data_IF_393822730935
#
_entry.id   IF_393822730935
#
_cell.length_a   1.000
_cell.length_b   1.000
_cell.length_c   1.000
_cell.angle_alpha   90.00
_cell.angle_beta   90.00
_cell.angle_gamma   90.00
#
_symmetry.space_group_name_H-M   'P 1'
#
loop_
_entity.id
_entity.type
_entity.pdbx_description
1 polymer ?
#
# COMPACT_ATOMS: atom_id res chain seq x y z
N UNK A 1 -19.47 -15.56 -3.16
CA UNK A 1 -18.59 -15.46 -1.95
C UNK A 1 -17.91 -14.43 -3.07
N UNK A 2 -17.53 -13.14 -2.05
CA UNK A 2 -16.79 -12.36 -3.02
C UNK A 2 -15.62 -11.45 -1.96
N UNK A 3 -14.51 -11.55 -2.92
CA UNK A 3 -13.34 -11.32 -2.17
C UNK A 3 -13.11 -10.18 -2.60
N UNK A 4 -13.14 -8.64 -2.43
CA UNK A 4 -12.59 -7.44 -2.51
C UNK A 4 -10.91 -6.62 -2.06
N UNK A 5 -10.81 -6.44 -2.77
CA UNK A 5 -9.15 -5.72 -2.05
C UNK A 5 -9.38 -4.52 -1.31
N UNK A 6 -9.10 -4.78 -0.44
CA UNK A 6 -9.11 -3.86 0.98
C UNK A 6 -8.83 -2.04 0.79
N UNK A 7 -7.17 -2.48 0.02
CA UNK A 7 -6.34 -1.33 -0.38
C UNK A 7 -5.31 -1.30 -1.23
N UNK A 8 -5.62 -0.25 -1.91
CA UNK A 8 -4.49 -0.33 -3.29
C UNK A 8 -3.93 0.88 -3.39
N UNK A 9 -2.55 1.11 -3.72
CA UNK A 9 -1.21 1.74 -3.43
C UNK A 9 -1.65 2.68 -3.84
N UNK A 10 -2.27 4.16 -3.57
CA UNK A 10 -2.26 5.48 -4.18
C UNK A 10 -1.09 6.05 -3.71
N UNK A 11 0.27 5.30 -3.55
CA UNK A 11 2.30 6.01 -3.08
C UNK A 11 2.87 5.81 -4.19
N UNK A 12 3.26 6.98 -5.01
CA UNK A 12 4.11 7.46 -5.90
C UNK A 12 5.62 7.91 -5.27
N UNK A 13 6.23 7.89 -5.87
CA UNK A 13 7.73 8.14 -5.71
C UNK A 13 8.53 9.57 -7.41
N UNK A 14 8.47 10.62 -6.36
CA UNK A 14 8.47 11.77 -7.55
C UNK A 14 10.21 11.98 -7.28
N UNK A 15 10.57 12.04 -8.65
CA UNK A 15 12.27 13.21 -8.43
C UNK A 15 12.40 14.44 -8.70
N UNK A 16 12.43 15.18 -8.14
CA UNK A 16 12.59 16.72 -8.17
C UNK A 16 13.85 17.19 -8.94
N UNK A 17 14.22 18.17 -9.67
CA UNK A 17 14.73 18.89 -10.27
C UNK A 17 16.29 18.74 -9.72
N UNK A 18 16.38 18.92 -7.95
CA UNK A 18 17.41 18.56 -7.71
C UNK A 18 18.03 17.25 -7.29
N UNK A 19 17.35 16.46 -7.92
CA UNK A 19 17.73 14.72 -8.15
C UNK A 19 17.38 14.10 -6.49
N UNK A 20 16.76 14.72 -5.79
CA UNK A 20 16.26 14.10 -4.23
C UNK A 20 14.73 13.70 -5.08
N UNK A 21 14.47 12.28 -4.51
CA UNK A 21 13.30 12.03 -4.04
C UNK A 21 12.34 11.54 -3.65
N UNK A 22 11.03 12.22 -3.61
CA UNK A 22 10.23 12.07 -2.63
C UNK A 22 9.25 11.40 -2.20
N UNK A 23 8.54 10.93 -1.72
CA UNK A 23 7.16 9.72 -1.66
C UNK A 23 5.86 10.75 -1.45
N UNK A 24 5.01 10.70 -2.55
CA UNK A 24 3.74 11.19 -2.49
C UNK A 24 2.59 10.06 -1.89
N UNK A 25 1.86 10.46 -1.09
CA UNK A 25 0.52 9.50 -1.11
C UNK A 25 -0.92 10.50 -1.79
N UNK A 26 -1.25 10.13 -2.41
CA UNK A 26 -2.16 10.56 -3.28
C UNK A 26 -3.93 10.35 -2.54
N UNK A 27 -3.70 9.54 -1.73
CA UNK A 27 -5.08 9.37 -0.95
C UNK A 27 -5.36 10.29 0.08
N UNK A 28 -3.87 10.12 0.72
CA UNK A 28 -3.93 10.90 2.06
C UNK A 28 -3.40 12.42 1.69
N UNK A 29 -3.18 12.48 0.39
CA UNK A 29 -2.57 14.08 -0.04
C UNK A 29 -1.40 14.35 0.60
N UNK A 30 -0.66 13.48 1.06
CA UNK A 30 0.65 13.84 1.95
C UNK A 30 1.88 13.79 1.07
N UNK A 31 3.14 14.80 1.19
CA UNK A 31 4.14 14.55 0.80
C UNK A 31 5.44 14.57 1.69
N UNK A 32 6.64 13.65 1.76
CA UNK A 32 7.37 13.81 2.13
C UNK A 32 8.44 14.96 2.05
N UNK A 33 8.27 16.02 0.90
CA UNK A 33 9.09 17.11 0.57
C UNK A 33 8.64 18.19 1.43
N UNK A 34 10.19 19.16 1.91
CA UNK A 34 10.27 19.99 3.09
C UNK A 34 9.12 20.94 2.76
N UNK A 35 8.54 21.90 1.37
CA UNK A 35 7.68 22.33 1.32
C UNK A 35 6.24 21.90 2.12
N UNK A 36 5.76 20.69 2.21
CA UNK A 36 4.67 19.95 3.03
C UNK A 36 4.87 20.03 3.95
N UNK A 37 5.84 19.62 4.52
CA UNK A 37 6.59 19.38 6.41
C UNK A 37 6.36 20.54 6.61
N UNK A 38 6.61 21.32 6.41
CA UNK A 38 6.97 22.98 6.68
C UNK A 38 6.03 23.76 6.43
N UNK A 39 4.87 23.57 5.56
CA UNK A 39 4.51 24.64 4.97
C UNK A 39 2.63 24.44 5.19
N UNK A 40 2.68 23.10 4.89
CA UNK A 40 1.47 22.31 4.97
C UNK A 40 0.34 23.32 3.77
N UNK A 41 0.45 23.43 2.81
CA UNK A 41 0.31 24.33 2.02
C UNK A 41 -1.51 23.97 1.76
N UNK A 42 -2.08 24.91 1.87
CA UNK A 42 -3.97 24.79 1.65
C UNK A 42 -3.72 24.27 0.00
N UNK A 43 -4.13 22.89 -0.44
CA UNK A 43 -4.39 22.40 -2.14
C UNK A 43 -2.97 21.54 -2.33
N UNK A 44 -2.27 21.50 -1.50
CA UNK A 44 -1.20 20.05 -1.67
C UNK A 44 0.55 21.11 -1.55
N UNK A 45 1.53 19.87 -1.85
CA UNK A 45 2.45 20.31 -2.49
C UNK A 45 2.57 20.24 -4.03
N UNK A 46 3.92 21.08 -4.78
CA UNK A 46 3.82 20.95 -6.31
C UNK A 46 3.91 19.01 -6.86
N UNK A 47 4.67 18.34 -5.83
CA UNK A 47 4.40 16.97 -6.06
C UNK A 47 3.19 16.23 -5.90
N UNK A 48 2.57 16.69 -4.96
CA UNK A 48 1.19 16.00 -5.17
C UNK A 48 0.30 16.28 -6.57
N UNK A 49 0.20 17.77 -6.91
CA UNK A 49 -0.22 18.21 -7.82
C UNK A 49 0.42 17.59 -9.07
N UNK A 50 1.40 17.04 -9.47
CA UNK A 50 2.05 16.92 -10.30
C UNK A 50 1.69 15.21 -10.78
N UNK A 51 1.56 14.69 -9.29
CA UNK A 51 1.33 13.17 -9.55
C UNK A 51 -0.48 12.81 -9.45
N UNK A 52 -0.97 13.73 -9.10
CA UNK A 52 -2.48 13.93 -9.35
C UNK A 52 -2.64 13.92 -11.12
N UNK A 53 -1.91 14.85 -11.89
CA UNK A 53 -1.78 15.47 -13.30
C UNK A 53 -1.25 13.76 -14.27
N UNK A 54 -0.95 13.32 -13.73
CA UNK A 54 0.18 12.33 -14.54
C UNK A 54 -0.98 10.80 -14.17
N UNK A 55 -1.05 10.43 -12.99
CA UNK A 55 -2.78 9.95 -12.65
C UNK A 55 -3.88 10.32 -13.71
N UNK A 56 -4.30 11.30 -14.05
CA UNK A 56 -6.00 11.62 -14.88
C UNK A 56 -5.24 11.83 -16.12
N UNK A 57 -4.12 11.82 -16.37
CA UNK A 57 -3.48 11.90 -18.01
C UNK A 57 -2.77 10.32 -18.36
N UNK A 58 -3.03 9.22 -17.37
CA UNK A 58 -2.97 8.25 -17.40
C UNK A 58 -1.53 7.58 -18.17
N UNK A 59 -0.34 8.46 -17.49
CA UNK A 59 0.71 8.19 -17.64
C UNK A 59 1.75 6.94 -16.86
N UNK A 60 0.81 7.24 -15.54
CA UNK A 60 1.00 6.19 -14.29
C UNK A 60 0.07 5.34 -13.92
N UNK A 61 0.43 4.14 -13.34
CA UNK A 61 -0.57 3.52 -12.34
C UNK A 61 -1.69 4.22 -11.42
N UNK A 62 -3.13 4.27 -12.24
CA UNK A 62 -4.23 4.56 -10.88
C UNK A 62 -3.83 4.10 -9.52
N UNK A 63 -4.34 4.80 -8.62
CA UNK A 63 -3.83 4.39 -7.22
C UNK A 63 -5.27 3.09 -6.57
N UNK A 64 -5.60 2.87 -7.80
CA UNK A 64 -6.60 1.74 -8.15
C UNK A 64 -5.91 0.59 -8.93
N UNK A 65 -4.28 0.78 -8.78
CA UNK A 65 -3.68 -0.57 -8.98
C UNK A 65 -4.23 -0.84 -10.65
N UNK A 66 -4.85 0.49 -11.30
CA UNK A 66 -4.75 -0.09 -13.02
C UNK A 66 -3.69 0.46 -13.45
N UNK A 67 -3.76 -0.18 -14.77
CA UNK A 67 -2.49 0.32 -15.37
C UNK A 67 -3.19 1.33 -16.76
N UNK A 68 -2.40 2.29 -17.22
CA UNK A 68 -2.73 3.46 -18.29
C UNK A 68 -3.37 2.38 -19.37
N UNK A 69 -3.82 3.34 -19.73
CA UNK A 69 -4.64 2.18 -21.47
C UNK A 69 -3.78 2.09 -22.18
N UNK A 70 -3.25 3.33 -22.27
CA UNK A 70 -2.00 3.39 -23.48
C UNK A 70 -0.62 2.18 -23.07
N UNK A 71 -0.91 1.63 -21.93
CA UNK A 71 0.04 0.40 -21.91
C UNK A 71 -0.09 -1.09 -22.37
N UNK A 72 -1.42 -1.14 -22.43
CA UNK A 72 -2.15 -2.33 -23.23
C UNK A 72 -1.78 -2.11 -24.60
N UNK A 73 -1.85 -1.45 -25.24
CA UNK A 73 -1.84 -1.29 -26.90
C UNK A 73 -0.30 -1.38 -27.56
N UNK A 74 0.50 -1.96 -26.56
CA UNK A 74 2.30 -1.40 -27.50
C UNK A 74 2.15 -3.17 -28.21
N UNK A 75 1.18 -4.37 -28.05
CA UNK A 75 1.82 -5.54 -28.64
C UNK A 75 1.14 -6.17 -29.44
N UNK A 76 -0.33 -5.65 -29.80
CA UNK A 76 -0.70 -6.26 -30.75
C UNK A 76 -0.80 -5.82 -31.86
N UNK A 77 -0.08 -6.24 -32.78
CA UNK A 77 0.24 -5.83 -34.57
C UNK A 77 -0.62 -7.34 -34.75
N UNK A 78 -1.96 -7.36 -35.05
CA UNK A 78 -2.59 -8.53 -35.75
C UNK A 78 -2.17 -8.49 -37.07
N UNK A 79 -0.70 -8.97 -37.33
CA UNK A 79 -0.18 -9.39 -38.12
C UNK A 79 -0.94 -10.76 -38.59
N UNK A 80 -2.16 -10.77 -39.81
CA UNK A 80 -2.90 -11.70 -40.08
C UNK A 80 -2.26 -13.22 -41.00
N UNK A 81 -1.21 -13.58 -39.99
CA UNK A 81 -0.72 -15.17 -40.04
C UNK A 81 0.01 -15.77 -39.15
N UNK A 82 -0.44 -15.44 -38.04
CA UNK A 82 -0.16 -16.34 -36.58
C UNK A 82 -0.18 -17.33 -36.50
N UNK A 83 0.69 -18.78 -36.65
CA UNK A 83 0.35 -20.09 -36.46
C UNK A 83 1.23 -19.57 -35.02
N UNK A 84 -0.18 -19.42 -34.05
CA UNK A 84 -0.02 -19.83 -32.85
C UNK A 84 0.46 -21.13 -31.92
N UNK A 85 1.72 -21.50 -32.18
CA UNK A 85 2.77 -21.92 -31.32
C UNK A 85 3.02 -21.18 -29.97
N UNK A 86 1.70 -20.99 -29.50
CA UNK A 86 2.05 -20.64 -27.22
C UNK A 86 3.18 -21.01 -27.51
N UNK A 87 4.16 -20.12 -27.40
CA UNK A 87 5.61 -20.52 -26.50
C UNK A 87 5.37 -21.13 -25.19
N UNK A 88 5.99 -22.10 -25.00
CA UNK A 88 5.34 -22.60 -23.69
C UNK A 88 6.71 -21.94 -22.18
N UNK A 89 7.58 -21.14 -22.74
CA UNK A 89 7.89 -20.18 -22.01
C UNK A 89 7.12 -19.57 -21.78
N UNK A 90 6.28 -18.64 -21.76
CA UNK A 90 5.31 -17.85 -21.85
C UNK A 90 4.32 -18.32 -20.73
N UNK A 91 3.80 -19.63 -21.19
CA UNK A 91 3.03 -19.72 -20.35
C UNK A 91 3.80 -20.77 -18.74
N UNK A 92 4.79 -20.87 -19.13
CA UNK A 92 5.42 -21.67 -17.91
C UNK A 92 6.18 -19.93 -16.97
N UNK A 93 6.23 -18.59 -17.50
CA UNK A 93 6.73 -17.47 -16.64
C UNK A 93 5.64 -16.97 -16.01
N UNK A 94 3.77 -17.45 -16.71
CA UNK A 94 2.75 -16.94 -16.43
C UNK A 94 2.11 -18.15 -14.83
N UNK A 95 2.75 -19.32 -15.00
CA UNK A 95 2.41 -19.84 -14.39
C UNK A 95 3.68 -19.85 -12.93
N UNK A 96 4.25 -19.59 -13.23
CA UNK A 96 5.80 -19.19 -12.31
C UNK A 96 5.01 -17.64 -11.51
N UNK A 97 4.68 -16.75 -11.96
CA UNK A 97 4.14 -16.05 -11.12
C UNK A 97 2.94 -15.96 -10.49
N UNK A 98 1.66 -16.56 -10.66
CA UNK A 98 0.61 -17.23 -10.04
C UNK A 98 1.20 -17.91 -8.76
N UNK A 99 2.53 -19.11 -8.95
CA UNK A 99 2.58 -19.32 -7.80
C UNK A 99 3.34 -18.75 -6.70
N UNK A 100 4.39 -17.79 -7.46
CA UNK A 100 4.55 -16.70 -6.49
C UNK A 100 3.60 -15.81 -6.13
N UNK A 101 2.78 -15.58 -6.48
CA UNK A 101 1.92 -14.41 -5.43
C UNK A 101 0.70 -15.35 -4.65
N UNK A 102 0.81 -16.88 -4.49
CA UNK A 102 -0.06 -17.21 -3.92
C UNK A 102 0.72 -17.69 -2.54
N UNK A 103 2.23 -17.49 -3.05
CA UNK A 103 3.43 -18.15 -1.82
C UNK A 103 3.23 -16.42 -0.97
N UNK A 104 3.20 -15.62 -1.89
CA UNK A 104 2.83 -14.34 -1.00
C UNK A 104 1.86 -13.81 -0.13
N UNK A 105 0.60 -14.49 -0.64
CA UNK A 105 -0.74 -14.33 0.30
C UNK A 105 -0.80 -15.11 1.21
N UNK A 106 -0.35 -16.52 0.98
CA UNK A 106 -0.48 -17.48 2.06
C UNK A 106 0.47 -17.04 3.44
N UNK A 107 1.60 -16.91 3.37
CA UNK A 107 2.73 -15.52 4.01
C UNK A 107 1.89 -14.33 4.80
N UNK A 108 1.09 -13.73 4.00
CA UNK A 108 0.86 -12.62 4.31
C UNK A 108 -0.53 -12.56 5.61
N UNK A 109 -0.94 -13.73 4.84
CA UNK A 109 -1.89 -14.29 6.08
C UNK A 109 -2.02 -14.82 7.63
N UNK A 110 -0.34 -15.82 7.42
CA UNK A 110 0.58 -15.97 8.16
C UNK A 110 0.79 -14.99 9.49
N UNK A 111 1.38 -13.71 8.55
CA UNK A 111 1.88 -12.71 9.19
C UNK A 111 0.67 -11.76 10.08
N UNK A 112 -0.35 -11.81 9.03
CA UNK A 112 -1.53 -11.41 9.67
C UNK A 112 -2.51 -12.22 10.71
N UNK A 113 -2.23 -13.02 11.08
CA UNK A 113 -2.66 -13.88 12.48
C UNK A 113 -1.54 -13.79 13.37
N UNK A 114 -0.05 -13.06 13.14
CA UNK A 114 0.68 -13.25 14.39
C UNK A 114 0.68 -12.04 14.87
N UNK A 115 0.26 -10.50 14.07
CA UNK A 115 -0.62 -9.35 14.64
C UNK A 115 -1.45 -9.25 15.24
N UNK A 116 -2.54 -9.94 15.11
CA UNK A 116 -3.28 -9.96 15.40
C UNK A 116 -3.18 -10.61 16.90
N UNK A 117 -2.69 -12.12 17.20
CA UNK A 117 -2.01 -12.56 18.03
C UNK A 117 -1.33 -11.28 19.44
N UNK A 118 -0.43 -10.95 18.94
CA UNK A 118 0.61 -9.57 19.60
C UNK A 118 -0.46 -8.88 19.82
N UNK A 119 -1.47 -8.49 18.98
CA UNK A 119 -2.37 -7.14 19.30
C UNK A 119 -3.25 -7.81 20.46
N UNK A 120 -3.95 -9.03 20.80
CA UNK A 120 -4.70 -9.47 21.79
C UNK A 120 -3.98 -9.57 23.34
N UNK A 121 -2.29 -9.92 23.11
CA UNK A 121 -1.18 -9.98 23.83
C UNK A 121 -1.34 -8.43 24.61
N UNK A 122 -1.31 -7.90 24.01
CA UNK A 122 -0.50 -6.16 24.32
C UNK A 122 -2.32 -5.55 24.87
N UNK A 123 -3.30 -5.96 24.47
CA UNK A 123 -4.63 -5.49 24.69
C UNK A 123 -4.74 -6.16 26.29
N UNK A 124 -4.31 -7.52 26.50
CA UNK A 124 -4.78 -7.68 27.92
C UNK A 124 -3.30 -7.67 28.81
N UNK A 125 -2.71 -6.89 28.18
CA UNK A 125 -1.15 -6.54 28.88
C UNK A 125 -1.71 -4.96 29.47
N UNK A 126 -2.32 -4.38 28.56
CA UNK A 126 -2.37 -2.90 28.64
C UNK A 126 -4.18 -3.00 29.76
N UNK A 127 -4.97 -3.72 29.78
CA UNK A 127 -6.03 -4.23 30.94
C UNK A 127 -5.58 -4.56 32.09
N UNK A 128 -4.70 -5.18 32.29
CA UNK A 128 -4.16 -5.45 33.60
C UNK A 128 -3.06 -4.17 34.18
N UNK A 129 -2.74 -3.51 33.65
CA UNK A 129 -1.97 -2.14 34.04
C UNK A 129 -3.46 -1.17 34.26
N UNK A 130 -4.17 -0.54 33.69
CA UNK A 130 -5.23 -0.09 34.05
C UNK A 130 -5.72 -0.70 35.29
N UNK A 131 -6.30 -1.79 35.30
CA UNK A 131 -6.83 -2.33 36.94
C UNK A 131 -5.72 -2.14 37.87
N UNK A 132 -4.31 -2.20 38.03
CA UNK A 132 -3.01 -1.98 38.98
C UNK A 132 -3.56 -0.98 39.46
N UNK A 133 -3.78 0.33 38.22
CA UNK A 133 -3.52 1.88 38.35
C UNK A 133 -4.76 1.97 39.10
N UNK A 134 -5.98 1.12 38.90
CA UNK A 134 -7.20 1.62 39.77
C UNK A 134 -7.12 0.91 40.94
N UNK A 135 -6.17 0.16 41.52
CA UNK A 135 -6.03 -1.05 42.66
C UNK A 135 -4.92 0.11 43.74
N UNK A 136 -5.35 1.37 43.32
CA UNK A 136 -4.03 2.40 44.23
C UNK A 136 -3.94 1.90 45.84
N UNK A 137 -3.40 1.39 46.72
CA UNK A 137 -3.36 0.80 48.02
C UNK A 137 -3.26 2.10 49.01
N UNK A 138 -3.22 3.04 48.47
CA UNK A 138 -3.42 4.50 49.21
C UNK A 138 -4.90 4.53 49.72
N UNK A 139 -5.92 3.73 49.44
CA UNK A 139 -7.38 3.83 49.96
C UNK A 139 -7.24 3.23 50.80
N UNK A 140 -6.74 2.22 51.42
CA UNK A 140 -6.25 1.15 52.58
C UNK A 140 -5.93 1.69 53.66
N UNK A 141 -5.07 2.44 53.55
CA UNK A 141 -4.41 2.74 54.55
C UNK A 141 -5.25 4.26 55.53
N UNK A 142 -5.93 4.33 55.64
CA UNK A 142 -6.95 4.84 56.12
C UNK A 142 -8.27 4.07 56.83
N UNK A 143 -8.00 3.24 57.04
CA UNK A 143 -8.91 2.49 58.67
C UNK A 143 -8.06 1.38 59.51
N UNK A 144 -7.07 2.37 60.06
CA UNK A 144 -6.61 1.92 61.22
C UNK A 144 -6.02 2.59 62.20
#
# INVERSE_FOLDING_TARGET
>A
MDVALLKQGGIYSVTGESGETYTVDLIDETCTCPDYQDRDPEGGCKHVRRVAIEVEEETVPRPDGKLPSSALTTSIQEDDDNDVREDADYQQAEAAIIDAIQDREEEIARLQSEIEALEFVTDTLEAIRKLDEDFSLDAIRDQR
#
